data_IF_908558221961
#
_entry.id   IF_908558221961
#
_cell.length_a   1.000
_cell.length_b   1.000
_cell.length_c   1.000
_cell.angle_alpha   90.00
_cell.angle_beta   90.00
_cell.angle_gamma   90.00
#
_symmetry.space_group_name_H-M   'P 1'
#
loop_
_entity.id
_entity.type
_entity.pdbx_description
1 polymer ?
#
# COMPACT_ATOMS: atom_id res chain seq x y z
N UNK A 1 13.34 -41.09 16.64
CA UNK A 1 12.79 -42.21 15.97
C UNK A 1 13.21 -42.43 14.65
N UNK A 2 13.04 -44.00 15.15
CA UNK A 2 14.35 -44.88 13.77
C UNK A 2 13.43 -44.53 12.79
N UNK A 3 14.17 -44.75 11.54
CA UNK A 3 13.54 -44.74 9.99
C UNK A 3 12.58 -45.40 9.78
N UNK A 4 12.66 -47.10 10.36
CA UNK A 4 11.48 -47.77 10.44
C UNK A 4 10.06 -47.80 10.81
N UNK A 5 10.17 -46.93 11.79
CA UNK A 5 8.68 -46.38 12.28
C UNK A 5 8.44 -44.93 11.19
N UNK A 6 8.64 -44.36 10.46
CA UNK A 6 8.74 -43.20 9.44
C UNK A 6 8.01 -43.58 8.29
N UNK A 7 8.50 -45.18 8.00
CA UNK A 7 8.19 -45.93 6.97
C UNK A 7 7.23 -46.84 6.56
N UNK A 8 6.59 -46.93 8.27
CA UNK A 8 5.66 -47.76 8.44
C UNK A 8 4.53 -47.07 8.38
N UNK A 9 4.29 -44.93 8.67
CA UNK A 9 3.12 -44.62 8.76
C UNK A 9 3.26 -44.13 7.18
N UNK A 10 4.39 -43.99 6.26
CA UNK A 10 3.87 -43.53 5.83
C UNK A 10 3.15 -44.44 4.60
N UNK A 11 3.68 -45.63 4.91
CA UNK A 11 2.89 -47.20 4.03
C UNK A 11 1.04 -46.67 4.30
N UNK A 12 1.19 -46.64 5.85
CA UNK A 12 -0.15 -46.47 6.22
C UNK A 12 -1.26 -45.13 5.74
N UNK A 13 -0.13 -44.37 5.97
CA UNK A 13 -1.29 -43.05 5.21
C UNK A 13 -1.64 -43.25 3.97
N UNK A 14 -0.31 -44.20 3.20
CA UNK A 14 -1.14 -43.78 1.67
C UNK A 14 -1.87 -44.54 1.10
N UNK A 15 -2.02 -46.68 2.17
CA UNK A 15 -2.96 -47.21 1.89
C UNK A 15 -4.54 -47.08 1.93
N UNK A 16 -4.68 -45.98 3.54
CA UNK A 16 -5.78 -44.94 3.60
C UNK A 16 -5.80 -44.18 2.77
N UNK A 17 -5.29 -43.27 2.02
CA UNK A 17 -5.51 -43.05 0.97
C UNK A 17 -6.01 -43.50 -0.83
N UNK A 18 -5.46 -44.26 -0.50
CA UNK A 18 -5.52 -45.36 -1.67
C UNK A 18 -7.35 -45.98 -1.45
N UNK A 19 -7.21 -46.24 -0.75
CA UNK A 19 -8.48 -46.91 0.03
C UNK A 19 -9.79 -46.21 -0.12
N UNK A 20 -9.29 -44.77 0.43
CA UNK A 20 -10.63 -43.82 0.15
C UNK A 20 -10.51 -43.22 -1.42
N UNK A 21 -9.78 -43.39 -1.90
CA UNK A 21 -9.79 -42.67 -3.84
C UNK A 21 -10.69 -44.03 -4.44
N UNK A 22 -10.54 -45.24 -4.13
CA UNK A 22 -11.20 -46.67 -4.51
C UNK A 22 -12.72 -46.36 -3.63
N UNK A 23 -13.10 -45.40 -3.29
CA UNK A 23 -14.34 -45.59 -2.81
C UNK A 23 -15.07 -44.69 -3.60
N UNK A 24 -14.47 -43.76 -4.62
CA UNK A 24 -15.05 -42.69 -5.19
C UNK A 24 -15.86 -42.83 -6.30
N UNK A 25 -16.65 -42.40 -6.81
CA UNK A 25 -17.42 -42.88 -8.46
C UNK A 25 -16.94 -42.42 -9.28
N UNK A 26 -16.47 -43.90 -9.75
CA UNK A 26 -15.09 -43.75 -11.42
C UNK A 26 -15.68 -43.49 -12.79
N UNK A 27 -16.71 -43.38 -12.48
CA UNK A 27 -17.98 -42.89 -14.11
C UNK A 27 -17.98 -41.35 -13.78
N UNK A 28 -17.24 -40.41 -14.18
CA UNK A 28 -17.10 -39.13 -15.08
C UNK A 28 -17.68 -38.76 -16.66
N UNK A 29 -19.01 -38.76 -16.98
CA UNK A 29 -19.36 -38.08 -18.28
C UNK A 29 -19.29 -36.81 -18.58
N UNK A 30 -18.80 -36.13 -17.54
CA UNK A 30 -18.29 -34.72 -17.93
C UNK A 30 -16.65 -34.26 -17.54
N UNK A 31 -16.52 -33.10 -17.65
CA UNK A 31 -14.94 -32.39 -18.06
C UNK A 31 -14.93 -32.64 -16.37
N UNK A 32 -13.66 -32.60 -15.78
CA UNK A 32 -13.56 -32.94 -14.61
C UNK A 32 -13.07 -31.36 -14.12
N UNK A 33 -13.62 -30.68 -13.51
CA UNK A 33 -13.94 -29.84 -12.76
C UNK A 33 -13.31 -29.86 -11.07
N UNK A 34 -12.51 -29.51 -11.05
CA UNK A 34 -11.97 -28.90 -9.31
C UNK A 34 -13.06 -28.49 -8.47
N UNK A 35 -12.74 -29.38 -7.82
CA UNK A 35 -13.56 -29.60 -6.36
C UNK A 35 -13.66 -28.35 -5.52
N UNK A 36 -14.82 -27.30 -5.21
CA UNK A 36 -14.95 -26.35 -4.38
C UNK A 36 -13.55 -26.56 -3.49
N UNK A 37 -13.75 -27.64 -2.33
CA UNK A 37 -13.03 -27.46 -1.62
C UNK A 37 -11.41 -27.77 -2.06
N UNK A 38 -10.87 -28.04 -3.32
CA UNK A 38 -9.64 -28.14 -4.06
C UNK A 38 -9.19 -26.96 -3.99
N UNK A 39 -10.33 -25.86 -4.96
CA UNK A 39 -9.88 -24.85 -5.24
C UNK A 39 -9.94 -23.63 -4.12
N UNK A 40 -10.50 -23.59 -3.17
CA UNK A 40 -10.41 -23.11 -1.76
C UNK A 40 -8.73 -23.55 -1.14
N UNK A 41 -8.54 -24.85 -0.99
CA UNK A 41 -7.34 -25.21 -0.62
C UNK A 41 -5.81 -24.40 -1.83
N UNK A 42 -6.00 -24.83 -3.06
CA UNK A 42 -4.89 -24.01 -3.73
C UNK A 42 -4.76 -22.57 -3.83
N UNK A 43 -6.03 -22.09 -3.71
CA UNK A 43 -6.23 -20.43 -3.58
C UNK A 43 -5.27 -20.00 -1.80
N UNK A 44 -5.63 -21.29 -1.19
CA UNK A 44 -5.37 -20.83 0.43
C UNK A 44 -3.17 -20.97 0.69
N UNK A 45 -2.93 -22.42 -0.25
CA UNK A 45 -1.17 -22.77 -0.42
C UNK A 45 -0.71 -20.95 -1.24
N UNK A 46 -1.36 -20.72 -2.82
CA UNK A 46 -1.35 -19.51 -3.16
C UNK A 46 -1.11 -18.36 -2.50
N UNK A 47 -2.08 -18.22 -1.35
CA UNK A 47 -1.76 -16.70 -0.26
C UNK A 47 -0.66 -16.92 0.71
N UNK A 48 -0.48 -18.36 1.03
CA UNK A 48 0.95 -18.74 2.04
C UNK A 48 1.88 -18.74 0.94
N UNK A 49 1.99 -19.23 -0.08
CA UNK A 49 3.26 -18.71 -0.73
C UNK A 49 3.60 -17.97 -1.51
N UNK A 50 2.97 -16.44 -1.96
CA UNK A 50 3.22 -15.38 -1.89
C UNK A 50 2.88 -14.45 -0.81
N UNK A 51 2.32 -14.77 -0.05
CA UNK A 51 2.52 -13.70 1.35
C UNK A 51 3.71 -14.00 2.42
N UNK A 52 4.46 -15.04 2.17
CA UNK A 52 5.18 -15.89 3.88
C UNK A 52 6.54 -16.38 3.23
N UNK A 53 6.56 -17.30 1.81
CA UNK A 53 7.50 -17.39 1.08
C UNK A 53 8.13 -16.90 0.30
N UNK A 54 7.99 -15.46 -0.20
CA UNK A 54 7.89 -14.70 -2.15
C UNK A 54 8.50 -16.05 -2.79
N UNK A 55 7.83 -17.15 -2.68
CA UNK A 55 7.70 -18.00 -3.75
C UNK A 55 6.87 -17.80 -5.03
N UNK A 56 7.53 -18.08 -6.15
CA UNK A 56 6.87 -17.60 -7.29
C UNK A 56 5.75 -18.62 -7.53
N UNK A 57 6.18 -19.54 -7.47
CA UNK A 57 5.29 -21.23 -7.44
C UNK A 57 4.76 -22.06 -6.31
N UNK A 58 3.25 -22.41 -5.79
CA UNK A 58 3.19 -23.46 -4.79
C UNK A 58 3.55 -24.62 -4.61
N UNK A 59 4.09 -24.78 -3.46
CA UNK A 59 5.71 -26.43 -3.21
C UNK A 59 4.14 -27.00 -2.32
N UNK A 60 4.57 -28.34 -2.30
CA UNK A 60 3.92 -28.78 -1.17
C UNK A 60 3.58 -28.45 0.23
N UNK A 61 4.88 -28.03 0.65
CA UNK A 61 4.88 -27.49 1.71
C UNK A 61 3.51 -26.23 1.68
N UNK A 62 3.21 -25.61 0.91
CA UNK A 62 2.30 -24.61 1.74
C UNK A 62 1.17 -24.91 0.99
N UNK A 63 0.64 -26.45 0.42
CA UNK A 63 -0.07 -27.21 0.50
C UNK A 63 -0.38 -28.12 2.23
N UNK A 64 0.41 -28.26 2.46
CA UNK A 64 0.66 -28.99 3.96
C UNK A 64 0.04 -27.61 4.66
N UNK A 65 0.54 -26.27 4.98
CA UNK A 65 0.40 -25.53 5.53
C UNK A 65 -0.79 -25.28 5.56
N UNK A 66 -1.46 -25.11 4.02
CA UNK A 66 -3.39 -24.51 4.10
C UNK A 66 -4.57 -25.76 4.56
N UNK A 67 -3.36 -26.98 4.59
CA UNK A 67 -4.40 -28.18 5.37
C UNK A 67 -4.44 -27.71 6.69
N UNK A 68 -3.67 -27.45 7.52
CA UNK A 68 -3.71 -26.93 8.64
C UNK A 68 -4.25 -25.98 9.42
N UNK A 69 -4.71 -24.64 8.45
CA UNK A 69 -5.38 -23.84 8.51
C UNK A 69 -7.04 -23.98 8.84
N UNK A 70 -7.32 -24.84 8.08
CA UNK A 70 -8.80 -24.86 8.22
C UNK A 70 -9.04 -26.64 8.52
N UNK A 71 -10.02 -27.20 8.97
CA UNK A 71 -10.65 -28.54 8.85
C UNK A 71 -11.11 -28.66 7.57
N UNK A 72 -10.47 -28.70 6.54
CA UNK A 72 -10.45 -29.16 5.21
C UNK A 72 -10.23 -30.53 4.79
N UNK A 73 -9.86 -31.08 5.63
CA UNK A 73 -9.59 -32.75 5.57
C UNK A 73 -10.66 -33.54 6.04
N UNK A 74 -11.19 -34.27 5.24
CA UNK A 74 -11.78 -35.25 4.97
C UNK A 74 -12.10 -35.94 6.35
N UNK A 75 -13.25 -36.75 7.18
CA UNK A 75 -12.64 -37.07 8.48
C UNK A 75 -12.58 -38.43 8.17
N UNK A 76 -10.90 -38.57 7.46
CA UNK A 76 -10.25 -39.85 8.07
C UNK A 76 -9.36 -39.86 9.06
N UNK A 77 -9.83 -40.82 9.63
CA UNK A 77 -9.08 -41.45 10.84
C UNK A 77 -7.38 -41.65 11.05
N UNK A 78 -6.65 -41.74 10.04
CA UNK A 78 -5.49 -41.69 9.49
C UNK A 78 -4.87 -40.63 9.59
N UNK A 79 -5.53 -39.21 9.76
CA UNK A 79 -5.11 -37.81 8.82
C UNK A 79 -4.87 -37.41 10.45
N UNK A 80 -4.82 -37.63 11.77
CA UNK A 80 -4.80 -36.94 12.85
C UNK A 80 -3.93 -36.39 13.10
N UNK A 81 -2.84 -37.11 12.92
CA UNK A 81 -1.31 -37.00 13.21
C UNK A 81 -1.07 -35.47 12.15
N UNK A 82 -1.43 -35.28 10.90
CA UNK A 82 -1.24 -33.88 10.40
C UNK A 82 -2.42 -32.99 11.03
N UNK A 83 -3.13 -33.05 11.77
CA UNK A 83 -4.02 -32.16 12.24
C UNK A 83 -4.21 -32.11 13.70
N UNK A 84 -2.58 -32.58 14.33
CA UNK A 84 -2.01 -32.34 15.60
C UNK A 84 -1.17 -31.11 15.10
N UNK A 85 -0.36 -31.45 13.93
CA UNK A 85 0.51 -30.32 13.80
C UNK A 85 0.37 -28.73 13.88
N UNK A 86 0.31 -27.87 14.88
CA UNK A 86 0.29 -26.82 14.87
C UNK A 86 0.95 -25.77 13.26
N UNK A 87 0.33 -24.53 12.82
CA UNK A 87 0.94 -23.91 11.63
C UNK A 87 2.93 -23.48 12.28
N UNK A 88 2.62 -23.12 13.66
CA UNK A 88 4.26 -22.69 14.11
C UNK A 88 5.12 -23.81 14.05
N UNK A 89 4.61 -25.11 14.51
CA UNK A 89 5.63 -26.62 14.39
C UNK A 89 6.25 -26.37 12.73
N UNK A 90 5.14 -26.41 11.79
CA UNK A 90 4.89 -27.01 10.53
C UNK A 90 6.39 -25.44 10.05
N UNK A 91 6.25 -24.24 10.28
CA UNK A 91 7.19 -22.96 10.32
C UNK A 91 8.77 -23.32 10.27
N UNK A 92 8.65 -23.63 11.43
CA UNK A 92 10.05 -24.16 12.13
C UNK A 92 10.48 -25.70 11.71
N UNK A 93 9.79 -26.29 11.24
CA UNK A 93 9.94 -27.71 10.28
C UNK A 93 10.59 -26.96 9.18
N UNK A 94 10.23 -25.53 8.70
CA UNK A 94 10.51 -25.29 7.21
C UNK A 94 11.67 -25.61 6.61
N UNK A 95 13.16 -25.12 7.13
CA UNK A 95 14.03 -24.99 6.74
C UNK A 95 14.78 -26.39 6.47
N UNK A 96 14.47 -27.70 7.13
CA UNK A 96 14.58 -28.87 7.16
C UNK A 96 13.95 -29.58 6.12
N UNK A 97 12.37 -28.81 5.72
CA UNK A 97 11.54 -29.60 4.75
C UNK A 97 12.41 -28.38 3.46
N UNK A 98 12.70 -27.42 3.37
CA UNK A 98 13.24 -27.09 2.06
C UNK A 98 14.59 -27.35 1.86
N UNK A 99 15.21 -28.35 3.23
CA UNK A 99 16.94 -28.54 2.67
C UNK A 99 16.60 -30.31 2.15
N UNK A 100 15.65 -31.04 2.62
CA UNK A 100 15.11 -32.19 1.94
C UNK A 100 14.31 -32.53 0.66
N UNK A 101 13.80 -31.44 0.06
CA UNK A 101 12.78 -30.97 -0.79
C UNK A 101 13.24 -30.35 -2.47
N UNK A 102 12.91 -31.78 -3.14
CA UNK A 102 13.31 -31.72 -4.56
C UNK A 102 12.85 -30.76 -5.36
N UNK A 103 11.52 -29.92 -4.46
CA UNK A 103 10.86 -28.49 -4.69
C UNK A 103 11.84 -27.42 -4.90
N UNK A 104 12.83 -27.19 -4.39
CA UNK A 104 13.94 -26.03 -3.84
C UNK A 104 14.10 -25.55 -5.47
N UNK A 105 14.26 -24.59 -5.85
CA UNK A 105 14.65 -23.87 -7.22
C UNK A 105 16.16 -24.05 -7.00
N UNK A 106 16.78 -24.74 -7.78
CA UNK A 106 17.84 -25.26 -7.74
C UNK A 106 18.65 -23.49 -7.62
N UNK A 107 19.61 -23.42 -6.90
CA UNK A 107 20.84 -22.02 -6.71
C UNK A 107 21.56 -22.52 -8.11
N UNK A 108 21.43 -21.00 -8.81
CA UNK A 108 22.07 -21.00 -10.03
C UNK A 108 23.46 -21.08 -9.89
N UNK A 109 24.37 -21.97 -10.40
CA UNK A 109 26.09 -22.12 -9.78
C UNK A 109 26.60 -20.74 -10.38
N UNK A 110 26.54 -20.38 -9.01
CA UNK A 110 27.88 -19.43 -9.05
C UNK A 110 29.10 -19.70 -9.95
N UNK A 111 29.99 -19.27 -11.02
CA UNK A 111 30.76 -19.62 -11.28
C UNK A 111 31.77 -19.57 -10.97
N UNK A 112 32.51 -20.62 -10.41
CA UNK A 112 33.78 -20.72 -9.55
C UNK A 112 34.80 -20.56 -10.03
N UNK A 113 35.74 -19.45 -10.02
CA UNK A 113 37.13 -19.20 -9.92
C UNK A 113 38.25 -19.89 -8.75
N UNK A 114 39.22 -20.54 -9.07
CA UNK A 114 39.70 -21.76 -8.14
C UNK A 114 40.71 -20.78 -6.93
N UNK A 115 40.62 -21.89 -5.91
CA UNK A 115 41.08 -22.21 -4.88
C UNK A 115 42.60 -22.03 -4.91
N UNK A 116 43.24 -21.29 -3.66
CA UNK A 116 44.35 -20.82 -3.20
C UNK A 116 44.36 -21.09 -1.94
N UNK A 117 45.22 -22.49 -1.31
CA UNK A 117 45.46 -22.33 0.05
C UNK A 117 45.50 -21.46 1.07
N UNK A 118 45.20 -21.91 2.28
CA UNK A 118 45.78 -21.56 3.52
C UNK A 118 44.65 -21.37 4.86
N UNK A 119 45.00 -22.54 5.31
CA UNK A 119 44.33 -23.04 6.60
C UNK A 119 45.31 -22.21 8.12
N UNK A 120 44.81 -22.61 9.23
CA UNK A 120 43.88 -21.89 10.45
C UNK A 120 43.96 -20.50 11.71
N UNK A 121 43.64 -19.71 11.63
CA UNK A 121 43.51 -18.88 12.80
C UNK A 121 42.54 -18.59 13.91
N UNK A 122 42.09 -18.97 14.71
CA UNK A 122 41.68 -19.27 15.59
C UNK A 122 40.56 -17.65 16.01
N UNK A 123 39.29 -17.50 16.77
CA UNK A 123 38.42 -16.79 17.64
C UNK A 123 38.30 -15.35 17.89
N UNK A 124 37.14 -15.29 17.37
CA UNK A 124 36.39 -14.74 18.91
C UNK A 124 35.19 -14.09 17.93
N UNK A 125 34.34 -14.30 19.03
CA UNK A 125 33.05 -13.59 18.74
C UNK A 125 32.42 -12.34 18.76
N UNK A 126 31.91 -12.12 17.94
CA UNK A 126 30.67 -10.72 17.77
C UNK A 126 29.73 -11.06 16.30
N UNK A 127 29.22 -11.58 16.57
CA UNK A 127 28.25 -11.46 15.28
C UNK A 127 27.02 -10.02 15.10
N UNK A 128 26.94 -8.89 14.80
CA UNK A 128 26.57 -8.07 14.78
C UNK A 128 24.86 -7.95 14.64
N UNK A 129 23.82 -7.34 15.79
CA UNK A 129 22.68 -7.57 15.73
C UNK A 129 22.15 -6.85 14.67
N UNK A 130 22.85 -6.09 13.92
CA UNK A 130 22.54 -5.29 12.50
C UNK A 130 21.94 -5.88 11.55
N UNK A 131 21.79 -7.20 10.83
CA UNK A 131 21.34 -7.88 10.02
C UNK A 131 20.39 -8.72 9.64
N UNK A 132 19.28 -8.39 11.40
CA UNK A 132 17.53 -8.60 11.35
C UNK A 132 16.78 -7.16 11.09
N UNK A 133 17.72 -6.34 11.41
CA UNK A 133 16.72 -4.62 11.48
C UNK A 133 16.60 -4.46 10.09
N UNK A 134 17.52 -4.57 9.41
CA UNK A 134 17.89 -3.70 7.77
C UNK A 134 16.84 -4.83 6.77
N UNK A 135 16.81 -6.10 7.43
CA UNK A 135 15.57 -7.02 6.48
C UNK A 135 14.38 -6.72 6.77
N UNK A 136 14.19 -6.06 8.11
CA UNK A 136 12.83 -6.21 8.27
C UNK A 136 12.32 -4.82 7.80
N UNK A 137 13.26 -3.13 7.97
CA UNK A 137 13.31 -2.11 7.24
C UNK A 137 12.75 -2.25 5.60
N UNK A 138 13.58 -3.02 5.18
CA UNK A 138 13.54 -3.50 3.75
C UNK A 138 12.16 -3.97 3.27
N UNK A 139 11.47 -5.01 3.68
CA UNK A 139 10.24 -5.60 3.80
C UNK A 139 8.88 -4.15 4.10
N UNK A 140 9.29 -3.63 5.11
CA UNK A 140 8.27 -2.44 5.58
C UNK A 140 8.52 -1.28 4.34
N UNK A 141 9.54 -0.96 3.80
CA UNK A 141 9.80 -0.06 2.54
C UNK A 141 9.15 -0.88 1.15
N UNK A 142 9.44 -2.11 1.03
CA UNK A 142 8.51 -2.53 0.22
C UNK A 142 7.12 -2.53 0.08
N UNK A 143 6.74 -2.87 1.30
CA UNK A 143 4.88 -2.71 1.30
C UNK A 143 4.53 -1.57 0.87
N UNK A 144 5.48 0.17 1.67
CA UNK A 144 4.97 1.06 1.17
C UNK A 144 4.75 1.43 -0.09
N UNK A 145 6.04 1.21 -0.46
CA UNK A 145 6.33 1.66 -2.33
C UNK A 145 5.38 0.63 -2.81
N UNK A 146 4.46 -0.35 -2.53
CA UNK A 146 3.69 -1.11 -3.71
C UNK A 146 2.58 -0.74 -3.37
N UNK A 147 1.98 0.26 -2.16
CA UNK A 147 0.73 1.13 -2.37
C UNK A 147 0.50 2.45 -1.89
N UNK A 148 2.13 2.98 -1.72
CA UNK A 148 2.13 4.27 -1.51
C UNK A 148 3.19 4.97 -2.62
N UNK A 149 3.07 6.35 -2.82
CA UNK A 149 3.76 7.07 -3.49
C UNK A 149 4.43 8.12 -2.99
N UNK A 150 5.79 7.76 -2.75
CA UNK A 150 6.72 9.05 -1.91
C UNK A 150 6.53 10.23 -2.59
N UNK A 151 6.06 11.61 -1.83
CA UNK A 151 5.55 12.72 -2.55
C UNK A 151 7.37 13.74 -2.25
N UNK A 152 7.74 13.34 -1.28
CA UNK A 152 9.06 13.97 -0.67
C UNK A 152 10.01 13.64 -2.05
N UNK A 153 10.08 12.09 -2.04
CA UNK A 153 11.07 11.74 -3.49
C UNK A 153 10.87 12.56 -4.70
N UNK A 154 9.93 12.54 -5.09
CA UNK A 154 9.22 13.34 -6.19
C UNK A 154 9.80 14.92 -6.14
N UNK A 155 9.49 15.39 -4.99
CA UNK A 155 10.33 17.20 -4.77
C UNK A 155 11.51 16.77 -4.97
N UNK A 156 12.50 16.08 -4.18
CA UNK A 156 13.77 16.00 -4.26
C UNK A 156 14.38 15.57 -5.72
N UNK A 157 13.78 14.66 -6.42
CA UNK A 157 13.97 14.73 -7.77
C UNK A 157 13.88 16.01 -8.68
N UNK A 158 12.89 16.46 -8.61
CA UNK A 158 12.85 17.79 -8.86
C UNK A 158 11.26 17.39 -10.04
N UNK A 159 10.54 16.57 -9.95
CA UNK A 159 9.18 15.81 -10.47
C UNK A 159 8.34 16.64 -9.91
N UNK A 160 8.21 17.29 -9.22
CA UNK A 160 7.04 18.56 -8.63
C UNK A 160 6.85 19.33 -9.53
N UNK A 161 5.60 20.41 -9.89
CA UNK A 161 5.53 21.75 -10.07
C UNK A 161 5.29 22.54 -8.98
N UNK A 162 6.36 23.59 -9.64
CA UNK A 162 6.19 24.74 -8.30
C UNK A 162 4.97 25.07 -7.96
N UNK A 163 4.45 25.24 -6.60
CA UNK A 163 3.36 25.80 -6.11
C UNK A 163 3.01 26.92 -6.08
N UNK A 164 2.65 28.15 -6.45
CA UNK A 164 2.20 28.84 -6.03
C UNK A 164 0.78 29.64 -5.92
N UNK A 165 0.57 30.73 -5.00
CA UNK A 165 -0.78 31.06 -4.63
C UNK A 165 -1.69 30.51 -3.40
N UNK A 166 -0.61 29.59 -2.95
CA UNK A 166 -1.40 28.39 -1.84
C UNK A 166 -0.28 29.01 -0.39
N UNK A 167 0.34 30.08 -0.32
CA UNK A 167 1.45 29.76 0.82
C UNK A 167 0.46 29.98 2.29
N UNK A 168 -1.01 30.65 2.14
CA UNK A 168 -1.47 30.90 3.52
C UNK A 168 -2.05 29.30 3.80
N UNK A 169 -2.63 28.78 2.95
CA UNK A 169 -3.18 26.92 3.47
C UNK A 169 -2.06 25.64 3.55
N UNK A 170 -0.91 26.28 2.91
CA UNK A 170 0.47 25.43 3.34
C UNK A 170 0.80 25.85 4.84
N UNK A 171 1.22 26.83 5.02
CA UNK A 171 0.93 27.64 6.56
C UNK A 171 0.36 26.83 7.49
N UNK A 172 -0.84 27.27 7.05
CA UNK A 172 -2.08 26.92 8.61
C UNK A 172 -1.92 25.44 8.04
N UNK A 173 -1.50 24.00 7.20
CA UNK A 173 -1.58 22.45 6.73
C UNK A 173 -0.08 22.69 8.75
N UNK A 174 1.20 23.53 7.94
CA UNK A 174 2.12 23.50 8.99
C UNK A 174 1.95 23.60 10.39
N UNK A 175 1.06 24.81 10.47
CA UNK A 175 0.63 24.81 12.18
C UNK A 175 -0.12 23.64 12.83
N UNK A 176 -1.10 23.28 12.12
CA UNK A 176 -2.08 22.34 12.22
C UNK A 176 -1.29 20.85 12.34
N UNK A 177 0.08 20.30 11.38
CA UNK A 177 0.82 19.07 11.59
C UNK A 177 1.89 19.33 12.80
N UNK A 178 1.89 20.74 13.26
CA UNK A 178 2.67 20.69 14.87
C UNK A 178 1.91 21.13 15.77
N UNK A 179 0.72 20.70 16.05
CA UNK A 179 -0.20 20.85 17.36
C UNK A 179 0.13 19.44 17.64
N UNK A 180 -0.35 19.48 19.36
CA UNK A 180 -0.05 17.91 19.95
C UNK A 180 -1.98 17.40 19.79
N UNK A 181 -3.05 17.90 19.40
CA UNK A 181 -3.92 17.33 19.22
C UNK A 181 -4.53 17.72 18.10
N UNK A 182 -5.61 17.45 17.27
CA UNK A 182 -6.19 17.98 16.23
C UNK A 182 -4.93 18.15 15.26
N UNK A 183 -3.89 17.40 15.07
CA UNK A 183 -2.95 17.04 14.31
C UNK A 183 -3.22 16.64 13.03
N UNK A 184 -3.92 16.33 12.49
CA UNK A 184 -4.19 15.77 10.87
C UNK A 184 -4.93 17.02 10.07
N UNK A 185 -4.38 17.47 8.92
CA UNK A 185 -5.22 18.52 8.69
C UNK A 185 -6.30 17.69 7.62
N UNK A 186 -7.50 18.61 7.23
CA UNK A 186 -8.32 17.89 6.41
C UNK A 186 -8.74 19.25 5.00
N UNK A 187 -8.07 18.29 4.31
CA UNK A 187 -8.44 19.70 3.00
C UNK A 187 -9.67 19.64 2.02
N UNK A 188 -10.66 20.46 2.10
CA UNK A 188 -11.79 20.57 2.02
C UNK A 188 -12.25 21.40 0.76
N UNK A 189 -12.21 20.92 -0.45
CA UNK A 189 -12.61 21.91 -1.28
C UNK A 189 -13.73 20.88 -2.66
N UNK A 190 -14.08 22.24 -3.49
CA UNK A 190 -14.60 21.17 -4.96
C UNK A 190 -13.09 21.11 -5.71
N UNK A 191 -13.84 20.05 -6.76
CA UNK A 191 -13.03 18.95 -7.39
C UNK A 191 -12.00 20.30 -8.26
N UNK A 192 -10.83 19.94 -8.74
CA UNK A 192 -9.72 21.09 -9.17
C UNK A 192 -9.77 22.16 -8.91
N UNK A 193 -9.59 22.80 -7.84
CA UNK A 193 -9.10 24.02 -6.72
C UNK A 193 -7.33 23.54 -6.62
N UNK A 194 -7.07 22.36 -6.89
CA UNK A 194 -5.91 22.12 -6.59
C UNK A 194 -5.45 21.14 -4.65
N UNK A 195 -6.50 20.48 -4.06
CA UNK A 195 -6.15 20.48 -2.76
C UNK A 195 -4.83 19.21 -2.96
N UNK A 196 -4.25 17.88 -4.23
CA UNK A 196 -3.34 17.46 -4.38
C UNK A 196 -1.92 18.43 -4.60
N UNK A 197 -2.21 19.90 -5.32
CA UNK A 197 -0.86 20.72 -5.16
C UNK A 197 -0.51 21.43 -4.07
N UNK A 198 -1.39 21.54 -2.93
CA UNK A 198 -0.81 21.89 -1.36
C UNK A 198 -0.59 21.01 -0.72
N UNK A 199 -0.51 19.42 -0.73
CA UNK A 199 0.68 18.26 -0.35
C UNK A 199 1.87 18.19 -1.07
N UNK A 200 1.78 18.53 -2.84
CA UNK A 200 2.71 18.93 -3.29
C UNK A 200 4.05 20.04 -2.80
N UNK A 201 3.24 21.00 -2.49
CA UNK A 201 3.78 22.34 -2.59
C UNK A 201 4.17 21.99 -0.65
N UNK A 202 3.41 21.65 0.46
CA UNK A 202 4.20 21.08 1.31
C UNK A 202 5.67 20.22 1.39
N UNK A 203 5.33 19.29 0.51
CA UNK A 203 6.67 18.29 0.09
C UNK A 203 7.63 19.12 -0.39
N UNK A 204 7.72 20.26 -1.00
CA UNK A 204 9.09 21.26 -1.63
C UNK A 204 9.26 21.80 -0.55
N UNK A 205 8.38 22.25 0.22
CA UNK A 205 8.75 23.02 1.75
C UNK A 205 9.44 22.22 2.63
N UNK A 206 9.39 20.78 2.52
CA UNK A 206 9.94 20.09 3.49
C UNK A 206 11.46 19.54 2.98
N UNK A 207 11.62 19.85 1.66
CA UNK A 207 12.69 19.31 1.01
C UNK A 207 13.66 20.42 0.65
N UNK A 208 13.10 21.86 1.09
CA UNK A 208 13.77 22.84 0.77
C UNK A 208 14.14 23.47 2.51
N UNK A 209 13.80 22.47 3.45
CA UNK A 209 13.88 23.16 4.75
C UNK A 209 13.12 24.45 5.53
N UNK A 210 12.41 24.59 4.78
CA UNK A 210 11.40 26.03 5.20
C UNK A 210 10.28 25.32 6.11
N UNK A 211 10.25 24.56 6.96
CA UNK A 211 9.53 23.89 7.66
C UNK A 211 9.85 23.86 9.41
N UNK A 212 9.13 23.94 10.34
CA UNK A 212 9.58 23.73 11.88
C UNK A 212 10.55 22.24 12.15
N UNK A 213 11.16 22.14 12.71
CA UNK A 213 12.40 21.02 12.57
C UNK A 213 11.69 19.84 12.95
N UNK A 214 10.52 19.72 13.32
CA UNK A 214 9.48 18.38 13.66
C UNK A 214 9.10 17.68 11.88
N UNK A 215 9.07 18.84 11.13
CA UNK A 215 8.71 18.31 9.79
C UNK A 215 9.65 18.23 8.84
N UNK A 216 11.11 18.76 9.24
CA UNK A 216 12.20 18.40 8.52
C UNK A 216 12.91 16.45 7.81
N UNK A 217 12.25 16.12 8.90
CA UNK A 217 12.54 14.50 8.62
C UNK A 217 11.47 13.64 8.07
N UNK A 218 10.23 14.54 7.74
CA UNK A 218 9.02 13.50 7.31
C UNK A 218 9.39 13.18 5.89
N UNK A 219 8.41 12.16 5.84
CA UNK A 219 7.93 11.50 4.14
C UNK A 219 6.59 11.72 4.14
N UNK A 220 5.96 12.24 3.26
CA UNK A 220 4.89 12.03 2.73
C UNK A 220 4.52 11.23 1.80
N UNK A 221 3.69 10.42 1.95
CA UNK A 221 3.19 9.60 0.83
C UNK A 221 2.14 9.32 0.77
N UNK A 222 1.81 9.28 -0.60
CA UNK A 222 0.30 9.21 -0.89
C UNK A 222 -0.38 7.74 -1.25
N UNK A 223 -1.36 7.78 -0.66
CA UNK A 223 -1.66 6.16 -0.88
C UNK A 223 -2.64 6.35 -1.46
N UNK A 224 -2.15 5.33 -2.55
CA UNK A 224 -2.95 4.45 -4.10
C UNK A 224 -4.09 3.88 -3.04
N UNK A 225 -5.78 4.39 -3.78
CA UNK A 225 -6.49 3.47 -3.32
C UNK A 225 -6.83 2.33 -4.18
N UNK A 226 -6.48 2.98 -5.82
CA UNK A 226 -6.77 2.10 -6.44
C UNK A 226 -5.55 0.40 -6.18
N UNK A 227 -4.51 0.67 -6.49
CA UNK A 227 -3.45 -0.37 -6.21
C UNK A 227 -4.05 -1.49 -4.92
N UNK A 228 -5.22 -0.37 -3.66
CA UNK A 228 -5.59 -1.37 -2.91
C UNK A 228 -6.41 -1.94 -2.85
N UNK A 229 -7.49 -1.21 -4.03
CA UNK A 229 -8.74 -2.21 -4.44
C UNK A 229 -8.22 -2.78 -5.43
N UNK A 230 -7.46 -3.33 -5.85
CA UNK A 230 -7.17 -3.52 -7.52
C UNK A 230 -6.87 -5.44 -7.27
N UNK A 231 -7.75 -6.41 -7.71
CA UNK A 231 -7.98 -7.71 -7.48
C UNK A 231 -8.05 -8.23 -5.80
N UNK A 232 -8.59 -7.18 -5.25
CA UNK A 232 -9.18 -7.23 -3.64
C UNK A 232 -10.86 -7.93 -4.03
N UNK A 233 -10.83 -9.16 -4.83
CA UNK A 233 -11.84 -9.73 -4.71
C UNK A 233 -12.83 -10.87 -4.08
N UNK A 234 -11.61 -10.77 -3.04
CA UNK A 234 -12.11 -11.22 -1.89
C UNK A 234 -12.60 -10.47 -0.72
N UNK A 235 -13.77 -10.60 -0.01
CA UNK A 235 -13.94 -9.82 1.59
C UNK A 235 -12.56 -9.92 2.24
N UNK A 236 -12.36 -8.74 3.06
CA UNK A 236 -11.32 -8.49 3.89
C UNK A 236 -9.78 -8.35 3.24
N UNK A 237 -9.68 -8.26 1.75
CA UNK A 237 -7.93 -8.42 1.55
C UNK A 237 -7.71 -7.00 1.24
N UNK A 238 -8.58 -5.86 1.09
CA UNK A 238 -8.43 -4.72 0.73
C UNK A 238 -8.13 -3.70 2.55
N UNK A 239 -8.97 -4.91 3.45
CA UNK A 239 -8.77 -4.35 4.77
C UNK A 239 -7.21 -4.80 5.18
N UNK A 240 -6.99 -5.92 4.69
CA UNK A 240 -5.85 -6.43 5.03
C UNK A 240 -4.71 -5.31 4.73
N UNK A 241 -4.45 -5.31 3.25
CA UNK A 241 -3.70 -4.56 2.40
C UNK A 241 -3.15 -2.91 3.37
N UNK A 242 -4.44 -2.79 3.43
CA UNK A 242 -4.25 -1.40 4.53
C UNK A 242 -4.13 -1.33 5.71
N UNK A 243 -4.38 -2.60 6.41
CA UNK A 243 -3.68 -2.89 7.63
C UNK A 243 -2.09 -2.66 7.59
N UNK A 244 -1.62 -3.63 7.07
CA UNK A 244 -0.25 -3.41 6.25
C UNK A 244 0.44 -2.22 6.07
N UNK A 245 0.07 -1.20 5.29
CA UNK A 245 0.61 -0.14 5.47
C UNK A 245 0.20 0.66 6.27
N UNK A 246 -0.81 0.81 7.33
CA UNK A 246 -0.98 1.27 8.47
C UNK A 246 0.60 0.60 9.17
N UNK A 247 0.53 -0.54 9.31
CA UNK A 247 1.70 -1.08 10.42
C UNK A 247 2.74 -0.71 9.54
N UNK A 248 3.07 -0.44 8.71
CA UNK A 248 4.63 -0.31 8.14
C UNK A 248 4.90 1.59 7.96
N UNK A 249 3.60 2.20 8.09
CA UNK A 249 4.15 3.45 8.56
C UNK A 249 4.31 3.87 10.00
N UNK A 250 3.36 2.63 10.83
CA UNK A 250 3.69 3.11 12.10
C UNK A 250 5.50 2.73 12.68
N UNK A 251 6.00 1.26 11.92
CA UNK A 251 7.06 0.95 12.39
C UNK A 251 8.19 1.06 11.49
N UNK A 252 7.96 2.56 10.65
CA UNK A 252 9.22 2.95 9.94
C UNK A 252 9.88 3.59 10.47
N UNK A 253 11.45 3.29 9.96
CA UNK A 253 12.58 4.43 10.93
C UNK A 253 12.61 5.96 10.83
N UNK A 254 11.78 6.18 9.83
CA UNK A 254 11.33 7.44 9.17
C UNK A 254 10.22 7.92 9.51
N UNK A 255 9.97 9.45 10.05
CA UNK A 255 8.68 9.46 10.36
C UNK A 255 7.62 9.72 8.78
N UNK A 256 6.81 8.72 8.67
CA UNK A 256 5.77 9.13 7.45
C UNK A 256 4.29 9.60 7.78
N UNK A 257 3.69 10.71 7.07
CA UNK A 257 2.72 11.46 6.54
C UNK A 257 2.21 10.88 5.73
N UNK A 258 0.62 10.00 5.95
CA UNK A 258 0.62 9.60 4.94
C UNK A 258 -0.98 10.95 4.47
N UNK A 259 -0.96 10.73 2.94
CA UNK A 259 -1.84 11.62 2.24
C UNK A 259 -2.79 10.68 1.22
N UNK A 260 -4.17 10.91 1.88
CA UNK A 260 -5.34 10.04 1.42
C UNK A 260 -6.09 11.19 0.68
N UNK A 261 -6.16 10.86 -0.59
CA UNK A 261 -6.81 11.71 -1.48
C UNK A 261 -7.72 11.12 -1.41
N UNK A 262 -9.55 11.57 -1.63
CA UNK A 262 -11.06 11.16 -1.51
C UNK A 262 -11.04 10.43 -0.35
N UNK A 263 -10.89 10.78 0.77
CA UNK A 263 -10.66 10.04 1.85
C UNK A 263 -12.25 9.94 2.35
N UNK A 264 -13.02 10.29 2.05
CA UNK A 264 -14.21 9.96 1.99
C UNK A 264 -14.70 8.21 1.57
N UNK A 265 -13.93 8.11 0.35
CA UNK A 265 -14.18 6.32 -0.15
C UNK A 265 -13.50 5.52 0.79
N UNK A 266 -12.48 5.64 1.82
CA UNK A 266 -12.17 4.55 3.15
C UNK A 266 -13.30 4.72 4.00
N UNK A 267 -14.15 6.15 3.94
CA UNK A 267 -14.42 6.66 5.70
C UNK A 267 -16.05 6.54 5.41
N UNK A 268 -16.48 6.50 4.38
CA UNK A 268 -18.12 6.84 3.82
C UNK A 268 -18.28 4.44 3.01
N UNK A 269 -17.54 4.08 2.84
CA UNK A 269 -17.75 2.99 2.14
C UNK A 269 -18.75 2.07 2.83
N UNK A 270 -18.82 2.15 3.90
CA UNK A 270 -19.69 1.44 5.20
C UNK A 270 -21.03 1.25 4.58
N UNK A 271 -21.77 1.58 4.04
CA UNK A 271 -23.01 0.96 2.93
C UNK A 271 -22.88 0.01 2.19
N UNK A 272 -21.42 -0.09 1.32
CA UNK A 272 -21.13 -1.11 0.59
C UNK A 272 -20.53 -2.61 1.03
N UNK A 273 -20.65 -3.69 0.79
CA UNK A 273 -19.68 -4.42 1.21
C UNK A 273 -18.08 -4.41 1.10
N UNK A 274 -17.81 -4.09 2.34
CA UNK A 274 -16.10 -3.92 2.51
C UNK A 274 -15.51 -2.46 2.96
N UNK A 275 -16.55 -1.65 3.02
CA UNK A 275 -16.41 -0.35 3.26
C UNK A 275 -16.35 0.09 5.05
N UNK A 276 -17.04 -0.83 5.33
CA UNK A 276 -17.24 -0.67 6.85
C UNK A 276 -16.34 -0.57 7.69
N UNK A 277 -15.57 -1.73 7.63
CA UNK A 277 -14.25 -2.37 8.38
C UNK A 277 -12.98 -1.71 7.91
N UNK A 278 -12.78 -1.07 6.51
CA UNK A 278 -11.54 0.30 6.52
C UNK A 278 -11.09 1.07 7.29
N UNK A 279 -12.52 2.04 8.05
CA UNK A 279 -13.04 2.89 8.64
C UNK A 279 -12.81 2.71 9.85
N UNK A 280 -13.32 1.35 10.34
CA UNK A 280 -12.77 0.88 11.64
C UNK A 280 -11.68 0.64 12.31
N UNK A 281 -10.71 0.36 10.51
CA UNK A 281 -8.74 0.03 10.98
C UNK A 281 -8.23 1.73 10.96
N UNK A 282 -8.53 2.41 10.39
CA UNK A 282 -8.32 3.89 10.37
C UNK A 282 -8.54 4.57 11.83
N UNK A 283 -10.17 4.59 12.23
CA UNK A 283 -10.39 5.74 13.49
C UNK A 283 -9.78 5.11 14.31
N UNK A 284 -9.08 4.14 14.82
CA UNK A 284 -8.50 3.64 16.16
C UNK A 284 -7.02 4.33 15.89
N UNK A 285 -6.27 3.76 14.98
CA UNK A 285 -5.15 4.53 14.66
C UNK A 285 -4.83 5.70 14.81
N UNK A 286 -5.72 6.54 13.83
CA UNK A 286 -5.38 7.96 14.24
C UNK A 286 -6.26 8.35 15.78
N UNK A 287 -7.25 7.64 16.46
CA UNK A 287 -7.77 7.65 18.14
C UNK A 287 -6.46 7.81 18.31
N UNK A 288 -5.34 6.68 18.83
CA UNK A 288 -4.17 6.60 19.63
C UNK A 288 -3.04 7.56 18.86
N UNK A 289 -3.21 8.31 18.14
CA UNK A 289 -2.20 9.23 17.65
C UNK A 289 -0.51 8.61 16.68
N UNK A 290 -1.10 6.90 16.47
CA UNK A 290 0.20 6.38 16.00
C UNK A 290 -0.14 6.61 14.54
N UNK A 291 -0.91 7.16 13.54
CA UNK A 291 -1.02 7.49 12.25
C UNK A 291 -1.11 9.14 12.04
N UNK A 292 -0.76 9.51 11.43
CA UNK A 292 -0.72 11.10 11.06
C UNK A 292 -0.84 11.12 9.56
N UNK A 293 -1.59 12.00 9.36
CA UNK A 293 -2.39 11.67 8.06
C UNK A 293 -3.22 13.14 7.51
N UNK A 294 -2.96 13.65 6.47
CA UNK A 294 -3.37 14.59 5.58
C UNK A 294 -4.55 14.08 4.62
N UNK A 295 -6.41 14.56 4.83
CA UNK A 295 -6.88 13.96 4.34
C UNK A 295 -7.87 14.93 2.97
N UNK A 296 -8.48 14.76 2.02
CA UNK A 296 -8.79 15.55 0.98
C UNK A 296 -10.07 14.71 0.57
N UNK A 297 -10.98 16.16 0.39
CA UNK A 297 -12.13 15.88 0.42
C UNK A 297 -13.01 16.42 -0.40
N UNK A 298 -14.13 16.47 -0.80
CA UNK A 298 -15.33 17.91 -1.05
C UNK A 298 -15.81 18.39 -0.37
N UNK A 299 -16.88 19.38 0.18
CA UNK A 299 -17.18 20.04 0.83
C UNK A 299 -18.93 18.92 1.73
N UNK A 300 -19.15 18.23 0.36
CA UNK A 300 -20.41 17.67 0.36
C UNK A 300 -20.19 16.55 1.13
N UNK A 301 -18.98 15.46 0.83
CA UNK A 301 -18.77 14.74 1.75
C UNK A 301 -18.12 14.61 3.07
N UNK A 302 -17.64 16.02 3.16
CA UNK A 302 -16.86 16.34 4.49
C UNK A 302 -18.06 16.24 5.81
N UNK A 303 -18.96 17.27 5.51
CA UNK A 303 -20.65 16.95 6.20
C UNK A 303 -20.93 15.84 6.24
N UNK A 304 -21.23 14.97 5.17
CA UNK A 304 -21.45 13.31 5.42
C UNK A 304 -20.45 12.40 6.13
N UNK A 305 -19.41 12.55 6.10
CA UNK A 305 -18.73 11.56 6.67
C UNK A 305 -17.87 11.88 7.83
N UNK A 306 -17.60 13.34 7.91
CA UNK A 306 -16.15 13.80 8.74
C UNK A 306 -17.24 14.43 9.77
N UNK A 307 -17.84 15.56 9.26
CA UNK A 307 -18.76 16.82 10.58
C UNK A 307 -19.48 15.28 11.27
N UNK A 308 -19.98 14.31 11.56
CA UNK A 308 -21.24 13.02 11.48
C UNK A 308 -20.61 12.55 12.73
N UNK A 309 -19.06 12.53 12.37
CA UNK A 309 -18.08 11.32 13.18
C UNK A 309 -17.60 12.04 14.42
N UNK A 310 -18.07 12.31 15.27
CA UNK A 310 -17.19 13.17 16.73
C UNK A 310 -15.94 12.38 17.00
N UNK A 311 -15.53 11.30 16.42
CA UNK A 311 -14.13 10.35 16.46
C UNK A 311 -13.35 11.06 15.90
N UNK A 312 -13.58 11.24 14.44
CA UNK A 312 -12.77 12.11 13.43
C UNK A 312 -12.69 13.24 13.40
N UNK A 313 -13.79 13.87 13.80
CA UNK A 313 -14.31 15.78 14.63
C UNK A 313 -12.78 15.84 15.21
N UNK A 314 -12.45 14.98 16.23
CA UNK A 314 -12.01 15.12 16.92
C UNK A 314 -10.17 15.51 16.97
N UNK A 315 -9.95 14.76 15.83
CA UNK A 315 -8.64 14.36 15.58
C UNK A 315 -8.47 14.97 13.83
N UNK A 316 -8.80 15.51 13.21
CA UNK A 316 -9.15 16.41 11.93
C UNK A 316 -9.79 17.89 11.93
N UNK A 317 -8.43 18.54 11.30
CA UNK A 317 -8.69 19.88 11.31
C UNK A 317 -8.82 20.88 10.17
N UNK A 318 -9.93 21.29 9.96
CA UNK A 318 -9.99 21.68 8.46
C UNK A 318 -9.17 22.70 7.96
N UNK A 319 -9.07 22.40 6.96
CA UNK A 319 -8.51 23.26 5.97
C UNK A 319 -9.29 23.79 4.82
N UNK A 320 -9.55 24.50 4.74
CA UNK A 320 -10.28 25.52 3.38
C UNK A 320 -10.07 25.83 2.05
N UNK A 321 -9.78 25.17 1.24
CA UNK A 321 -9.76 25.24 -0.14
C UNK A 321 -10.24 25.92 -0.90
N UNK A 322 -10.26 27.54 -1.25
CA UNK A 322 -11.60 27.89 -2.52
C UNK A 322 -10.92 27.92 -3.55
N UNK A 323 -11.39 27.85 -4.37
CA UNK A 323 -11.58 28.30 -6.00
C UNK A 323 -9.97 29.90 -5.54
N UNK A 324 -9.15 30.05 -6.29
CA UNK A 324 -8.32 30.86 -6.56
C UNK A 324 -9.08 32.42 -7.08
N UNK A 325 -8.70 33.31 -7.19
CA UNK A 325 -9.27 34.56 -7.55
C UNK A 325 -8.34 34.95 -9.20
N UNK A 326 -9.19 35.54 -9.92
CA UNK A 326 -8.27 35.54 -11.17
C UNK A 326 -6.74 35.74 -11.52
N UNK A 327 -6.10 36.51 -10.34
CA UNK A 327 -5.05 37.10 -10.33
C UNK A 327 -4.01 36.21 -9.54
N UNK A 328 -4.34 35.61 -8.60
CA UNK A 328 -4.07 34.63 -8.31
C UNK A 328 -4.09 32.91 -9.14
N UNK A 329 -5.09 32.34 -10.16
CA UNK A 329 -5.10 31.75 -11.03
C UNK A 329 -4.04 31.95 -12.52
N UNK A 330 -4.15 33.41 -12.72
CA UNK A 330 -2.93 33.71 -13.08
C UNK A 330 -1.75 33.34 -13.15
N UNK A 331 -1.04 34.31 -11.36
CA UNK A 331 0.01 33.33 -10.86
C UNK A 331 0.14 31.79 -11.09
N UNK A 332 -0.61 31.23 -10.45
CA UNK A 332 -0.27 29.44 -10.84
C UNK A 332 0.09 28.85 -11.61
N UNK A 333 -1.16 29.35 -12.75
CA UNK A 333 0.00 29.32 -14.24
C UNK A 333 1.13 30.02 -15.01
N UNK A 334 1.53 30.82 -14.39
CA UNK A 334 2.71 31.77 -15.10
C UNK A 334 3.94 30.59 -14.19
N UNK A 335 3.33 29.71 -12.60
CA UNK A 335 4.42 28.49 -12.65
C UNK A 335 4.46 27.28 -13.14
N UNK A 336 3.49 27.01 -13.94
CA UNK A 336 3.10 26.00 -15.00
C UNK A 336 4.28 26.19 -16.36
N UNK A 337 3.69 27.81 -16.59
CA UNK A 337 4.25 27.90 -17.96
C UNK A 337 5.08 26.94 -18.68
N UNK A 338 6.31 27.25 -18.29
CA UNK A 338 7.36 26.86 -18.97
C UNK A 338 7.75 25.63 -19.11
N UNK A 339 6.66 24.86 -18.24
CA UNK A 339 6.57 23.02 -18.68
C UNK A 339 5.80 23.09 -19.74
N UNK A 340 4.35 23.65 -19.75
CA UNK A 340 3.52 23.16 -20.69
C UNK A 340 4.42 23.80 -21.82
N UNK A 341 4.73 24.91 -22.24
CA UNK A 341 5.67 25.73 -23.39
C UNK A 341 6.53 24.50 -23.76
N UNK A 342 7.49 23.96 -22.77
CA UNK A 342 8.19 22.17 -23.45
C UNK A 342 7.69 21.77 -23.86
N UNK A 343 6.41 21.30 -23.11
CA UNK A 343 5.91 19.98 -23.84
C UNK A 343 5.39 19.80 -25.11
N UNK A 344 4.36 20.96 -25.44
CA UNK A 344 3.98 21.33 -26.69
C UNK A 344 4.78 21.86 -27.80
N UNK A 345 6.35 22.24 -26.73
CA UNK A 345 6.79 22.98 -28.02
C UNK A 345 6.64 24.56 -28.94
N UNK A 346 5.83 24.94 -27.81
CA UNK A 346 4.74 26.38 -28.46
C UNK A 346 5.63 27.22 -27.64
N UNK A 347 5.69 28.66 -27.82
CA UNK A 347 6.08 29.89 -27.23
C UNK A 347 4.25 30.26 -26.15
N UNK A 348 4.34 30.44 -25.01
CA UNK A 348 3.14 30.72 -24.15
C UNK A 348 3.04 31.95 -23.47
N UNK A 349 2.25 33.24 -24.87
CA UNK A 349 2.53 34.37 -24.26
C UNK A 349 1.55 34.64 -23.18
N UNK A 350 2.17 35.67 -22.02
CA UNK A 350 1.54 35.73 -20.35
C UNK A 350 -0.35 36.14 -21.05
N UNK A 351 -0.52 36.77 -22.26
CA UNK A 351 -1.68 37.32 -22.69
C UNK A 351 -2.84 35.80 -23.03
N UNK A 352 -2.11 34.68 -23.07
CA UNK A 352 -2.44 33.52 -23.78
C UNK A 352 -3.50 32.81 -21.99
N UNK A 353 -2.70 32.89 -21.20
CA UNK A 353 -2.60 32.69 -19.55
C UNK A 353 -3.79 33.78 -19.36
N UNK A 354 -3.86 34.86 -19.27
CA UNK A 354 -4.28 36.08 -18.47
C UNK A 354 -6.11 35.47 -19.46
N UNK A 355 -6.23 34.66 -20.96
CA UNK A 355 -7.44 35.18 -21.38
C UNK A 355 -7.79 33.64 -21.02
N UNK A 356 -7.15 32.36 -20.71
CA UNK A 356 -7.51 31.07 -20.48
C UNK A 356 -8.32 30.97 -19.22
N UNK A 357 -7.75 32.21 -18.01
CA UNK A 357 -8.76 32.17 -17.02
C UNK A 357 -9.77 32.65 -16.82
N UNK A 358 -9.76 34.13 -17.68
CA UNK A 358 -11.17 34.78 -18.03
C UNK A 358 -12.30 33.77 -18.70
N UNK A 359 -12.11 33.20 -19.73
CA UNK A 359 -12.66 32.55 -20.83
C UNK A 359 -13.05 30.99 -20.17
N UNK A 360 -12.10 30.38 -19.37
CA UNK A 360 -12.44 28.88 -18.44
C UNK A 360 -13.39 29.75 -17.41
N UNK A 361 -13.55 30.70 -16.38
CA UNK A 361 -13.87 31.22 -15.42
C UNK A 361 -15.62 31.26 -16.28
N UNK A 362 -15.30 31.79 -17.38
CA UNK A 362 -16.98 33.01 -17.85
C UNK A 362 -17.64 31.64 -18.87
N UNK A 363 -16.95 30.58 -18.89
CA UNK A 363 -17.95 28.99 -19.98
C UNK A 363 -17.48 27.94 -19.29
N UNK A 364 -17.20 27.77 -18.58
CA UNK A 364 -16.53 26.21 -17.87
C UNK A 364 -17.22 26.92 -16.43
N UNK A 365 -18.47 26.60 -16.37
CA UNK A 365 -18.89 26.76 -14.71
C UNK A 365 -19.02 25.48 -13.93
N UNK A 366 -18.74 24.47 -14.66
CA UNK A 366 -19.09 23.26 -13.88
C UNK A 366 -17.63 22.94 -13.45
N UNK A 367 -16.80 23.70 -13.74
CA UNK A 367 -15.07 23.04 -13.11
C UNK A 367 -14.95 24.38 -12.14
N UNK A 368 -13.24 23.80 -11.76
CA UNK A 368 -12.73 24.91 -10.48
C UNK A 368 -11.48 25.75 -11.60
N UNK A 369 -11.01 26.78 -10.89
CA UNK A 369 -9.87 27.08 -11.21
C UNK A 369 -9.00 26.57 -10.45
N UNK A 370 -7.44 26.28 -10.37
CA UNK A 370 -6.67 26.56 -11.78
C UNK A 370 -7.40 25.45 -12.65
N UNK A 371 -7.57 24.12 -12.24
CA UNK A 371 -7.48 23.10 -13.53
C UNK A 371 -8.38 23.64 -14.82
N UNK A 372 -9.88 24.24 -14.41
CA UNK A 372 -10.61 24.32 -16.14
C UNK A 372 -9.43 25.06 -16.70
N UNK A 373 -8.73 26.45 -16.43
CA UNK A 373 -7.89 27.05 -17.79
C UNK A 373 -6.81 26.04 -17.66
N UNK A 374 -5.98 25.18 -16.98
CA UNK A 374 -4.50 24.34 -16.86
C UNK A 374 -5.30 23.85 -18.61
N UNK A 375 -6.54 23.08 -18.29
CA UNK A 375 -6.59 21.83 -19.43
C UNK A 375 -7.49 22.83 -20.59
N UNK A 376 -8.09 24.08 -20.59
CA UNK A 376 -7.52 25.05 -21.67
C UNK A 376 -6.69 25.29 -22.00
N UNK A 377 -5.33 26.02 -21.65
CA UNK A 377 -3.77 25.81 -21.68
C UNK A 377 -3.33 24.83 -22.72
N UNK A 378 -3.50 23.53 -21.93
CA UNK A 378 -2.93 22.32 -22.25
C UNK A 378 -3.63 21.98 -23.81
N UNK A 379 -4.70 21.87 -24.21
CA UNK A 379 -5.75 21.68 -25.10
C UNK A 379 -5.48 22.91 -26.17
N UNK A 380 -5.25 23.85 -25.74
CA UNK A 380 -4.88 25.44 -27.09
C UNK A 380 -3.16 24.68 -27.70
N UNK A 381 -2.46 24.54 -26.43
CA UNK A 381 -1.21 23.95 -26.95
C UNK A 381 -1.11 22.74 -27.90
N UNK A 382 -1.96 21.33 -27.76
CA UNK A 382 -1.63 20.27 -28.42
C UNK A 382 -2.25 20.41 -30.14
N UNK A 383 -3.04 21.87 -30.11
CA UNK A 383 -3.56 22.17 -31.07
C UNK A 383 -2.45 22.68 -32.56
#
# INVERSE_FOLDING_TARGET
ISSAASDVYKRQLWQSLLAHLDTLPRSVRERPQLSEPLTALIRQAWLIASLEGDDPQIRSQHLLMALTEKSMLPACNDLWVLLSLSRVQLERLRPLLDAQSDECPARQPQVTEPLTSALPETATADAPAKTLTEKQDDALLAVLNRFTEDVTEKARSGRIDPVFGRDTEIRQMVDILSRRRKNNPILVGEPGVGKTALVEGLALRITEGNVPDSLKTVHIRTLDLGLLQAGAGVKGEFEQRLKNVIDAVQKSPEPVLLFIDEAHTIIGAGNQAGGADAANLLKPALARGELRTIAATTWSEYKQYFERDAALERRFQMVKVDEPDDDTACLMLRGLKARYAQHHGVHMLDSAIQTAVRLSRRYLTGRQLPDKAVDLLDTAGAR
#
